data_IF_760231026891
#
_entry.id   IF_760231026891
#
_cell.length_a   1.000
_cell.length_b   1.000
_cell.length_c   1.000
_cell.angle_alpha   90.00
_cell.angle_beta   90.00
_cell.angle_gamma   90.00
#
_symmetry.space_group_name_H-M   'P 1'
#
loop_
_entity.id
_entity.type
_entity.pdbx_description
1 polymer ?
#
# COMPACT_ATOMS: atom_id res chain seq x y z
N UNK A 1 1.97 -8.03 13.15
CA UNK A 1 2.61 -8.42 11.96
C UNK A 1 1.48 -9.31 11.91
N UNK A 2 1.88 -8.64 10.60
CA UNK A 2 0.61 -9.91 9.48
C UNK A 2 1.68 -10.67 8.50
N UNK A 3 1.28 -11.57 7.93
CA UNK A 3 1.95 -12.72 7.01
C UNK A 3 1.17 -13.52 6.00
N UNK A 4 1.35 -13.20 4.76
CA UNK A 4 0.50 -14.04 3.94
C UNK A 4 2.09 -15.05 2.89
N UNK A 5 1.32 -16.29 2.76
CA UNK A 5 2.86 -17.07 1.83
C UNK A 5 2.48 -16.80 0.47
N UNK A 6 1.70 -16.18 -0.28
CA UNK A 6 1.17 -15.85 -1.40
C UNK A 6 0.94 -14.81 -1.77
N UNK A 7 0.53 -14.40 -2.69
CA UNK A 7 -0.60 -13.16 -2.86
C UNK A 7 -1.18 -12.40 -2.57
N UNK A 8 -1.45 -11.03 -1.68
CA UNK A 8 -2.62 -10.81 -0.99
C UNK A 8 -3.62 -9.34 -2.13
N UNK A 9 -4.58 -9.70 -1.84
CA UNK A 9 -5.18 -8.42 -2.48
C UNK A 9 -6.49 -7.63 -1.93
N UNK A 10 -6.47 -6.74 -1.58
CA UNK A 10 -7.89 -6.15 -1.60
C UNK A 10 -8.93 -5.95 -2.89
N UNK A 11 -9.81 -6.95 -2.50
CA UNK A 11 -10.13 -7.70 -3.88
C UNK A 11 -11.29 -6.96 -4.71
N UNK A 12 -12.05 -6.77 -3.89
CA UNK A 12 -13.58 -6.51 -4.61
C UNK A 12 -13.28 -4.37 -4.68
N UNK A 13 -14.30 -4.46 -5.88
CA UNK A 13 -14.11 -3.11 -6.09
C UNK A 13 -15.21 -1.91 -4.53
N UNK A 14 -14.14 -1.28 -4.42
CA UNK A 14 -14.59 -0.24 -3.06
C UNK A 14 -14.47 -0.71 -2.24
N UNK A 15 -13.86 -1.46 -2.30
CA UNK A 15 -13.32 -2.64 -0.30
C UNK A 15 -12.87 -1.90 0.37
N UNK A 16 -12.76 -2.09 1.22
CA UNK A 16 -12.02 -0.96 2.52
C UNK A 16 -11.34 -2.16 3.63
N UNK A 17 -10.08 -1.51 3.53
CA UNK A 17 -9.30 -2.42 4.50
C UNK A 17 -9.00 -1.31 5.93
N UNK A 18 -8.94 -1.36 7.12
CA UNK A 18 -9.21 -0.46 8.33
C UNK A 18 -8.22 -1.01 8.99
N UNK A 19 -7.36 -0.21 9.38
CA UNK A 19 -6.21 -0.36 10.41
C UNK A 19 -6.28 0.80 11.30
N UNK A 20 -6.72 0.29 12.55
CA UNK A 20 -7.13 0.85 13.91
C UNK A 20 -6.32 1.18 15.05
N UNK A 21 -5.80 1.92 15.89
CA UNK A 21 -4.92 1.73 16.84
C UNK A 21 -3.33 2.58 16.11
N UNK A 22 -3.37 3.34 17.55
CA UNK A 22 -1.95 3.69 17.25
C UNK A 22 -0.94 2.56 17.54
N UNK A 23 0.22 2.80 16.65
CA UNK A 23 0.98 1.36 16.47
C UNK A 23 2.03 1.30 15.47
N UNK A 24 2.64 0.29 14.78
CA UNK A 24 2.83 -0.44 13.62
C UNK A 24 2.07 -1.56 13.48
N UNK A 25 1.92 -1.26 11.78
CA UNK A 25 1.61 -2.45 10.88
C UNK A 25 2.50 -2.91 10.02
N UNK A 26 2.89 -4.24 9.76
CA UNK A 26 3.45 -4.52 9.55
C UNK A 26 3.10 -5.87 8.23
N UNK A 27 2.94 -5.97 7.27
CA UNK A 27 2.01 -6.45 6.48
C UNK A 27 3.61 -7.42 5.47
N UNK A 28 3.96 -8.50 5.97
CA UNK A 28 4.81 -9.21 4.79
C UNK A 28 4.34 -10.19 3.92
N UNK A 29 4.75 -10.17 2.66
CA UNK A 29 3.93 -10.62 1.32
C UNK A 29 4.86 -11.76 0.33
N UNK A 30 4.27 -13.10 0.37
CA UNK A 30 6.02 -13.75 -0.07
C UNK A 30 5.54 -14.12 -1.69
N UNK A 31 4.31 -13.38 -2.09
CA UNK A 31 4.41 -12.47 -4.03
C UNK A 31 3.75 -11.35 -4.04
N UNK A 32 2.95 -11.20 -4.88
CA UNK A 32 2.25 -9.69 -5.23
C UNK A 32 1.36 -9.21 -4.46
N UNK A 33 1.16 -7.66 -4.71
CA UNK A 33 -0.13 -7.05 -3.90
C UNK A 33 -0.84 -6.81 -4.58
N UNK A 34 -2.00 -6.59 -5.11
CA UNK A 34 -3.02 -6.30 -5.62
C UNK A 34 -4.23 -5.06 -4.81
N UNK A 35 -4.99 -4.16 -5.46
CA UNK A 35 -5.74 -3.98 -4.88
C UNK A 35 -7.26 -3.04 -6.56
N UNK A 36 -8.06 -3.38 -5.94
CA UNK A 36 -9.20 -3.33 -6.90
C UNK A 36 -9.49 -2.10 -7.13
N UNK A 37 -10.35 -1.59 -8.12
CA UNK A 37 -11.28 -0.34 -8.36
C UNK A 37 -11.34 0.36 -7.27
N UNK A 38 -11.30 1.51 -6.77
CA UNK A 38 -11.60 2.62 -5.87
C UNK A 38 -11.44 1.87 -4.84
N UNK A 39 -10.82 0.36 -4.19
CA UNK A 39 -10.88 0.65 -2.88
C UNK A 39 -9.17 1.17 -2.26
N UNK A 40 -9.68 1.22 -0.83
CA UNK A 40 -9.34 2.16 0.15
C UNK A 40 -8.48 1.40 1.33
N UNK A 41 -7.41 2.20 2.21
CA UNK A 41 -7.19 1.63 2.90
C UNK A 41 -7.36 3.14 4.00
N UNK A 42 -8.30 2.83 5.22
CA UNK A 42 -8.71 3.50 6.27
C UNK A 42 -7.86 3.66 7.66
N UNK A 43 -7.48 4.64 7.59
CA UNK A 43 -6.57 4.21 8.79
C UNK A 43 -7.50 5.15 9.95
N UNK A 44 -7.49 4.45 11.53
CA UNK A 44 -8.47 5.45 12.40
C UNK A 44 -7.60 5.20 13.95
N UNK A 45 -8.68 5.38 14.98
CA UNK A 45 -8.23 5.56 16.24
C UNK A 45 -6.55 5.63 16.42
N UNK A 46 -5.83 6.46 15.57
CA UNK A 46 -4.43 6.88 15.75
C UNK A 46 -3.64 6.11 14.89
N UNK A 47 -3.88 5.39 14.46
CA UNK A 47 -3.12 4.97 13.17
C UNK A 47 -2.43 5.83 12.01
N UNK A 48 -1.20 5.89 11.69
CA UNK A 48 -0.38 6.56 11.14
C UNK A 48 0.13 6.10 9.47
N UNK A 49 0.27 6.61 8.86
CA UNK A 49 0.87 6.01 7.24
C UNK A 49 2.17 5.68 7.67
N UNK A 50 2.95 6.97 7.70
CA UNK A 50 4.14 6.44 8.35
C UNK A 50 4.43 5.39 9.30
N UNK A 51 3.86 5.00 9.62
CA UNK A 51 4.03 3.63 10.48
C UNK A 51 3.16 2.69 10.11
N UNK A 52 2.98 2.05 8.60
CA UNK A 52 2.31 0.84 8.04
C UNK A 52 3.19 0.81 6.77
N UNK A 53 3.85 -0.40 6.84
CA UNK A 53 4.93 -1.03 6.48
C UNK A 53 4.53 -2.30 5.14
N UNK A 54 4.85 -2.55 3.98
CA UNK A 54 4.04 -3.37 2.97
C UNK A 54 5.39 -3.74 2.29
N UNK A 55 5.78 -5.08 2.83
CA UNK A 55 7.04 -5.55 2.37
C UNK A 55 6.14 -7.16 1.27
N UNK A 56 6.78 -6.56 0.35
CA UNK A 56 5.91 -7.23 -0.97
C UNK A 56 7.45 -8.29 -1.50
N UNK A 57 7.03 -9.60 -1.67
CA UNK A 57 7.95 -10.14 -2.01
C UNK A 57 7.97 -10.56 -3.91
N UNK A 58 7.11 -9.89 -4.41
CA UNK A 58 7.28 -9.35 -5.79
C UNK A 58 7.30 -8.24 -5.87
N UNK A 59 5.95 -8.13 -7.34
CA UNK A 59 5.04 -6.62 -7.63
C UNK A 59 4.25 -5.91 -6.62
N UNK A 60 4.01 -5.07 -6.83
CA UNK A 60 2.84 -4.29 -6.34
C UNK A 60 1.53 -3.65 -7.32
N UNK A 61 0.78 -3.70 -7.32
CA UNK A 61 -0.09 -3.39 -8.13
C UNK A 61 -1.43 -2.60 -7.77
N UNK A 62 -1.29 -1.13 -7.64
CA UNK A 62 -2.66 -0.18 -7.20
C UNK A 62 -3.80 -0.03 -8.15
N UNK A 63 -4.68 -0.77 -8.16
CA UNK A 63 -6.19 -0.61 -8.84
C UNK A 63 -6.76 1.07 -9.29
N UNK A 64 -7.19 1.26 -9.98
CA UNK A 64 -7.32 2.70 -10.53
C UNK A 64 -8.37 3.47 -9.49
N UNK A 65 -8.37 4.51 -8.93
CA UNK A 65 -8.84 5.27 -8.36
C UNK A 65 -8.27 4.65 -6.65
N UNK A 66 -7.85 4.16 -6.59
CA UNK A 66 -7.59 2.94 -5.21
C UNK A 66 -6.41 4.58 -3.92
N UNK A 67 -6.80 4.43 -3.07
CA UNK A 67 -6.61 5.45 -1.95
C UNK A 67 -5.83 4.33 -1.06
N UNK A 68 -4.11 4.55 -1.04
CA UNK A 68 -3.26 3.73 -0.44
C UNK A 68 -2.90 4.43 0.96
N UNK A 69 -2.45 4.01 1.67
CA UNK A 69 -1.75 4.07 2.91
C UNK A 69 -0.39 3.26 3.49
N UNK A 70 0.72 4.00 3.38
CA UNK A 70 1.72 3.38 3.81
C UNK A 70 2.91 3.35 3.25
N UNK A 71 4.36 2.72 3.89
CA UNK A 71 4.94 2.38 3.16
C UNK A 71 5.32 1.00 2.31
N UNK A 72 5.44 1.39 0.81
CA UNK A 72 5.45 -0.11 -0.03
C UNK A 72 6.91 -0.46 -0.36
N UNK A 73 6.99 -1.38 -0.22
CA UNK A 73 8.68 -1.88 -0.35
C UNK A 73 8.63 -3.19 -1.10
N UNK A 74 8.59 -3.15 -2.48
CA UNK A 74 8.38 -4.16 -3.55
C UNK A 74 9.72 -4.61 -3.95
N UNK A 75 10.03 -6.12 -4.29
CA UNK A 75 10.86 -6.80 -4.90
C UNK A 75 11.32 -6.60 -6.09
N UNK A 76 10.45 -6.21 -6.75
CA UNK A 76 10.22 -5.94 -8.15
C UNK A 76 9.83 -4.49 -8.35
N UNK A 77 8.24 -4.41 -9.12
CA UNK A 77 7.96 -3.24 -9.63
C UNK A 77 6.89 -2.59 -8.88
N UNK A 78 6.42 -1.04 -8.51
CA UNK A 78 5.16 -0.90 -8.07
C UNK A 78 4.31 0.28 -9.35
N UNK A 79 3.18 -0.47 -9.47
CA UNK A 79 2.24 0.22 -10.77
C UNK A 79 1.34 1.24 -9.76
N UNK A 80 0.91 2.33 -10.38
CA UNK A 80 -0.07 2.73 -9.80
C UNK A 80 -1.12 3.11 -11.30
N UNK A 81 -1.98 2.47 -11.34
CA UNK A 81 -3.09 2.71 -12.17
C UNK A 81 -3.99 3.70 -12.06
N UNK A 82 -4.55 4.32 -13.22
CA UNK A 82 -5.04 5.25 -13.41
C UNK A 82 -5.84 6.40 -11.78
N UNK A 83 -5.57 7.66 -11.50
CA UNK A 83 -5.79 8.16 -10.38
C UNK A 83 -5.70 7.16 -9.40
N UNK A 84 -4.62 6.35 -9.01
CA UNK A 84 -4.46 5.45 -7.85
C UNK A 84 -3.66 6.73 -7.36
N UNK A 85 -3.88 6.77 -5.37
CA UNK A 85 -3.31 7.81 -5.03
C UNK A 85 -2.52 6.91 -3.70
N UNK A 86 -1.19 7.65 -3.07
CA UNK A 86 -0.33 7.45 -2.08
C UNK A 86 -0.53 7.87 -0.67
N UNK A 87 -1.02 7.82 0.39
CA UNK A 87 -0.24 8.52 1.49
C UNK A 87 1.04 7.65 2.13
N UNK A 88 2.65 8.24 2.05
CA UNK A 88 3.26 6.77 2.05
C UNK A 88 4.80 7.60 1.40
N UNK A 89 5.16 6.49 1.05
CA UNK A 89 6.10 5.79 -0.07
C UNK A 89 6.39 5.15 -0.85
N UNK A 90 6.91 4.75 -1.65
CA UNK A 90 6.88 3.29 -2.78
C UNK A 90 8.19 3.20 -3.41
N UNK A 91 9.22 2.23 -3.01
CA UNK A 91 10.07 1.37 -3.17
C UNK A 91 9.61 0.25 -3.70
N UNK A 92 10.98 0.34 -4.99
CA UNK A 92 10.66 -0.74 -5.94
C UNK A 92 12.54 -1.14 -6.47
N UNK A 93 12.49 -2.11 -5.74
CA UNK A 93 14.07 -2.62 -5.86
C UNK A 93 14.64 -3.60 -7.45
N UNK A 94 14.41 -3.75 -7.91
CA UNK A 94 14.98 -4.30 -9.04
C UNK A 94 13.94 -4.33 -10.69
N UNK A 95 12.76 -3.17 -10.13
CA UNK A 95 11.89 -2.68 -11.25
C UNK A 95 11.64 -1.26 -11.37
N UNK A 96 10.96 -0.82 -12.11
CA UNK A 96 10.46 0.82 -12.10
C UNK A 96 9.42 1.11 -11.37
N UNK A 97 9.08 1.90 -10.70
CA UNK A 97 7.50 2.39 -9.92
C UNK A 97 6.94 3.28 -11.42
N UNK A 98 5.75 3.15 -11.87
CA UNK A 98 4.72 3.44 -12.94
C UNK A 98 3.34 4.13 -12.47
N UNK A 99 3.74 5.65 -12.62
CA UNK A 99 2.29 6.41 -12.18
C UNK A 99 1.73 6.76 -13.84
N UNK A 100 0.10 6.57 -13.57
CA UNK A 100 -0.90 7.04 -14.42
C UNK A 100 -1.87 8.13 -13.62
N UNK A 101 -1.77 9.43 -13.62
CA UNK A 101 -2.41 10.31 -13.56
C UNK A 101 -2.48 10.25 -11.91
N UNK A 102 -1.64 9.99 -11.25
CA UNK A 102 -1.32 9.20 -9.96
C UNK A 102 -0.65 10.68 -8.53
N UNK A 103 -1.07 10.58 -7.39
CA UNK A 103 -0.62 11.48 -6.37
C UNK A 103 -0.52 10.92 -5.41
N UNK A 104 1.41 11.11 -4.86
CA UNK A 104 2.03 10.32 -3.90
C UNK A 104 2.06 12.14 -2.68
N UNK A 105 1.67 11.67 -1.67
CA UNK A 105 1.82 12.55 -0.48
C UNK A 105 2.91 12.07 0.49
N UNK A 106 3.79 12.70 0.54
CA UNK A 106 4.83 12.05 1.58
C UNK A 106 4.42 12.71 3.41
N UNK A 107 4.05 11.19 4.03
CA UNK A 107 3.93 12.11 5.75
C UNK A 107 5.39 12.47 6.09
N UNK A 108 4.93 13.19 7.50
CA UNK A 108 6.44 13.05 7.92
C UNK A 108 6.55 11.57 8.54
N UNK A 109 7.77 11.83 9.21
CA UNK A 109 8.46 10.66 9.80
C UNK A 109 7.64 10.10 10.92
N UNK A 110 7.55 8.39 10.96
CA UNK A 110 6.78 8.41 12.17
C UNK A 110 7.12 8.76 13.38
N UNK A 111 6.77 8.97 14.13
CA UNK A 111 6.78 9.81 15.75
C UNK A 111 5.77 9.24 16.62
N UNK A 112 6.06 8.04 17.35
CA UNK A 112 5.13 7.25 17.98
C UNK A 112 5.07 8.12 19.81
#
# INVERSE_FOLDING_TARGET
MYKFASTASIAAPSAQLTLSGSGVFIFQIGSALGTSLNSQIVLVNGALPQCVFWLIGSSAVLGSGCKFQGILMASASIGFMDGASLVGAAYAQNAAVTLINSVITVPPACNL
#
